data_IF_247694873980
#
_entry.id   IF_247694873980
#
_cell.length_a   1.000
_cell.length_b   1.000
_cell.length_c   1.000
_cell.angle_alpha   90.00
_cell.angle_beta   90.00
_cell.angle_gamma   90.00
#
_symmetry.space_group_name_H-M   'P 1'
#
loop_
_entity.id
_entity.type
_entity.pdbx_description
1 polymer ?
#
# COMPACT_ATOMS: atom_id res chain seq x y z
N UNK A 1 8.29 29.32 21.09
CA UNK A 1 8.34 28.02 20.46
C UNK A 1 9.50 28.16 19.62
N UNK A 2 10.68 27.58 19.75
CA UNK A 2 11.30 27.50 18.85
C UNK A 2 10.97 25.77 17.97
N UNK A 3 10.72 26.21 16.13
CA UNK A 3 10.34 25.23 15.07
C UNK A 3 11.26 24.59 14.43
N UNK A 4 13.06 25.09 14.70
CA UNK A 4 13.88 24.74 14.01
C UNK A 4 14.56 23.22 14.33
N UNK A 5 13.68 22.82 15.55
CA UNK A 5 13.63 21.31 15.93
C UNK A 5 12.78 20.28 15.26
N UNK A 6 11.93 20.96 14.17
CA UNK A 6 10.86 19.70 13.47
C UNK A 6 11.46 19.36 12.32
N UNK A 7 12.51 20.69 11.99
CA UNK A 7 13.64 20.77 10.56
C UNK A 7 14.06 19.01 10.14
N UNK A 8 15.03 18.33 10.75
CA UNK A 8 15.09 17.29 10.61
C UNK A 8 14.17 15.91 10.75
N UNK A 9 13.03 16.24 11.35
CA UNK A 9 12.28 15.09 11.31
C UNK A 9 11.46 15.56 9.71
N UNK A 10 10.52 16.81 9.00
CA UNK A 10 10.57 16.62 8.24
C UNK A 10 11.51 16.26 6.97
N UNK A 11 12.77 16.50 7.46
CA UNK A 11 13.66 16.04 6.11
C UNK A 11 13.49 14.68 6.19
N UNK A 12 13.58 13.96 6.93
CA UNK A 12 13.57 12.48 6.88
C UNK A 12 12.31 11.83 6.42
N UNK A 13 10.93 12.17 6.77
CA UNK A 13 10.18 11.93 6.03
C UNK A 13 10.27 12.32 4.62
N UNK A 14 10.25 13.33 4.07
CA UNK A 14 10.99 13.77 2.94
C UNK A 14 11.97 12.53 1.98
N UNK A 15 12.86 12.62 2.65
CA UNK A 15 13.67 11.49 2.04
C UNK A 15 13.06 10.26 2.05
N UNK A 16 12.44 9.64 3.13
CA UNK A 16 11.90 8.43 3.29
C UNK A 16 10.86 8.25 2.44
N UNK A 17 9.75 9.18 1.88
CA UNK A 17 9.07 9.13 0.31
C UNK A 17 9.56 9.36 -0.27
N UNK A 18 10.65 9.75 -0.47
CA UNK A 18 11.41 9.68 -2.05
C UNK A 18 11.98 8.45 -2.02
N UNK A 19 12.49 8.11 -0.80
CA UNK A 19 13.10 6.80 -1.27
C UNK A 19 12.43 5.30 -2.09
N UNK A 20 10.94 5.45 -0.76
CA UNK A 20 10.00 4.73 -0.78
C UNK A 20 9.52 4.64 -2.52
N UNK A 21 8.77 5.91 -3.37
CA UNK A 21 8.70 5.72 -4.54
C UNK A 21 8.88 6.36 -5.54
N UNK A 22 10.81 6.58 -5.34
CA UNK A 22 11.80 6.70 -6.28
C UNK A 22 12.11 5.32 -7.28
N UNK A 23 12.26 4.32 -6.47
CA UNK A 23 12.09 2.87 -7.10
C UNK A 23 11.08 2.08 -7.84
N UNK A 24 9.99 2.77 -6.89
CA UNK A 24 8.61 2.21 -7.91
C UNK A 24 8.26 2.89 -9.34
N UNK A 25 8.97 4.10 -9.08
CA UNK A 25 8.42 5.08 -10.67
C UNK A 25 9.41 4.70 -11.83
N UNK A 26 10.76 4.65 -11.18
CA UNK A 26 11.90 3.95 -12.27
C UNK A 26 11.52 2.54 -12.49
N UNK A 27 11.15 1.86 -11.56
CA UNK A 27 10.40 0.09 -12.52
C UNK A 27 9.38 0.63 -12.98
N UNK A 28 8.41 1.23 -12.71
CA UNK A 28 7.58 1.54 -13.49
C UNK A 28 7.56 1.74 -14.75
N UNK A 29 8.63 2.89 -15.19
CA UNK A 29 8.86 3.86 -16.10
C UNK A 29 9.60 3.15 -17.02
N UNK A 30 10.70 2.03 -16.85
CA UNK A 30 11.86 1.55 -16.92
C UNK A 30 11.48 0.09 -17.51
N UNK A 31 10.46 -0.64 -16.90
CA UNK A 31 10.00 -1.99 -16.48
C UNK A 31 9.51 -1.98 -18.26
N UNK A 32 9.19 -3.74 -18.93
CA UNK A 32 8.48 -4.14 -19.78
C UNK A 32 6.97 -3.86 -19.71
N UNK A 33 6.25 -2.78 -20.20
CA UNK A 33 4.90 -2.91 -20.01
C UNK A 33 3.78 -4.09 -20.78
N UNK A 34 3.31 -4.88 -20.41
CA UNK A 34 2.53 -6.01 -21.39
C UNK A 34 1.89 -6.42 -20.72
N UNK A 35 0.18 -5.77 -20.60
CA UNK A 35 -0.76 -6.51 -19.75
C UNK A 35 -1.53 -7.10 -20.62
N UNK A 36 -1.97 -8.17 -20.39
CA UNK A 36 -2.97 -9.10 -20.77
C UNK A 36 -4.20 -9.45 -19.79
N UNK A 37 -5.39 -9.94 -19.84
CA UNK A 37 -6.33 -10.10 -19.22
C UNK A 37 -6.30 -10.98 -18.22
N UNK A 38 -5.43 -12.33 -18.32
CA UNK A 38 -5.25 -13.50 -17.89
C UNK A 38 -3.80 -12.95 -16.88
N UNK A 39 -2.78 -12.14 -17.24
CA UNK A 39 -1.93 -11.49 -16.64
C UNK A 39 -2.49 -11.05 -15.23
N UNK A 40 -3.37 -10.03 -15.56
CA UNK A 40 -4.59 -9.20 -14.73
C UNK A 40 -5.46 -9.75 -13.69
N UNK A 41 -5.50 -10.94 -14.05
CA UNK A 41 -6.81 -11.70 -13.21
C UNK A 41 -6.37 -11.90 -11.80
N UNK A 42 -7.02 -11.92 -10.75
CA UNK A 42 -6.68 -12.08 -9.13
C UNK A 42 -6.17 -13.40 -9.52
N UNK A 43 -4.98 -13.49 -8.63
CA UNK A 43 -4.58 -15.10 -8.27
C UNK A 43 -5.52 -15.86 -7.97
N UNK A 44 -5.92 -17.27 -8.19
CA UNK A 44 -6.35 -18.22 -7.75
C UNK A 44 -6.61 -19.65 -9.23
N UNK A 45 -5.59 -19.53 -10.20
CA UNK A 45 -5.61 -20.30 -11.18
C UNK A 45 -7.01 -20.14 -12.19
N UNK A 46 -7.59 -18.76 -12.41
CA UNK A 46 -9.01 -18.82 -13.28
C UNK A 46 -10.33 -18.99 -12.91
N UNK A 47 -9.93 -19.08 -11.26
CA UNK A 47 -11.15 -19.22 -10.14
C UNK A 47 -11.58 -17.47 -9.48
N UNK A 48 -12.97 -17.47 -9.79
CA UNK A 48 -13.35 -15.97 -9.87
C UNK A 48 -13.10 -15.62 -8.12
N UNK A 49 -13.09 -15.20 -7.73
CA UNK A 49 -12.34 -14.69 -6.03
C UNK A 49 -14.04 -15.45 -5.51
N UNK A 50 -13.74 -16.27 -4.51
CA UNK A 50 -14.79 -17.22 -3.88
C UNK A 50 -16.06 -16.25 -3.11
N UNK A 51 -15.30 -14.33 -2.61
CA UNK A 51 -16.85 -13.73 -1.83
C UNK A 51 -16.38 -12.45 -2.27
N UNK A 52 -17.85 -11.88 -2.51
CA UNK A 52 -18.34 -10.50 -2.55
C UNK A 52 -17.64 -9.71 -1.67
N UNK A 53 -16.73 -8.69 -2.72
CA UNK A 53 -15.81 -7.20 -1.90
C UNK A 53 -16.63 -6.99 -0.49
N UNK A 54 -17.68 -6.81 -0.23
CA UNK A 54 -18.54 -6.40 0.64
C UNK A 54 -19.38 -7.21 1.82
N UNK A 55 -18.50 -8.59 2.00
CA UNK A 55 -18.46 -9.53 3.08
C UNK A 55 -18.37 -8.83 4.16
N UNK A 56 -18.89 -9.48 5.33
CA UNK A 56 -18.44 -8.96 6.47
C UNK A 56 -17.27 -9.56 6.91
N UNK A 57 -15.93 -8.84 7.22
CA UNK A 57 -14.66 -9.51 8.24
C UNK A 57 -15.33 -10.03 9.53
N UNK A 58 -14.50 -10.35 10.18
CA UNK A 58 -14.81 -11.23 11.80
C UNK A 58 -14.77 -9.73 12.30
N UNK A 59 -15.73 -9.76 13.49
CA UNK A 59 -15.64 -8.32 14.46
C UNK A 59 -14.06 -8.24 15.32
N UNK A 60 -13.23 -9.85 15.50
CA UNK A 60 -12.67 -9.38 16.47
C UNK A 60 -10.95 -8.45 16.12
N UNK A 61 -10.99 -7.70 14.41
CA UNK A 61 -10.03 -7.14 14.10
C UNK A 61 -10.86 -5.41 14.62
N UNK A 62 -11.91 -5.40 14.93
CA UNK A 62 -12.88 -4.11 15.23
C UNK A 62 -12.69 -4.10 17.01
N UNK A 63 -12.75 -5.16 17.42
CA UNK A 63 -12.94 -5.28 19.23
C UNK A 63 -10.97 -5.25 19.35
N UNK A 64 -9.99 -5.60 18.58
CA UNK A 64 -8.82 -4.97 18.58
C UNK A 64 -8.37 -3.64 18.67
N UNK A 65 -8.78 -2.85 17.52
CA UNK A 65 -8.68 -1.68 17.52
C UNK A 65 -9.24 -1.13 18.33
N UNK A 66 -10.81 -1.48 19.09
CA UNK A 66 -11.05 -0.38 19.86
C UNK A 66 -10.19 -0.90 21.77
N UNK A 67 -10.03 -1.55 21.45
CA UNK A 67 -8.97 -1.87 22.46
C UNK A 67 -7.60 -1.21 22.66
N UNK A 68 -7.28 -0.88 21.36
CA UNK A 68 -5.97 -0.10 21.50
C UNK A 68 -5.91 1.31 21.28
N UNK A 69 -7.40 1.91 21.46
CA UNK A 69 -7.24 3.43 21.62
C UNK A 69 -7.55 3.46 22.88
#
# INVERSE_FOLDING_TARGET
MDLQQYLPVILFILVGVAVGVAPQVLGFVFGPNRPDPEKNSPYECGFEAFEDARMKFDVRYYLVAILFI
#
